data_IF_767775125905
#
_entry.id   IF_767775125905
#
_cell.length_a   1.000
_cell.length_b   1.000
_cell.length_c   1.000
_cell.angle_alpha   90.00
_cell.angle_beta   90.00
_cell.angle_gamma   90.00
#
_symmetry.space_group_name_H-M   'P 1'
#
loop_
_entity.id
_entity.type
_entity.pdbx_description
1 polymer ?
#
# COMPACT_ATOMS: atom_id res chain seq x y z
N UNK A 1 18.83 -3.90 0.59
CA UNK A 1 17.47 -4.54 0.13
C UNK A 1 17.71 -4.23 -1.58
N UNK A 2 17.74 -5.89 -2.37
CA UNK A 2 18.06 -5.52 -3.41
C UNK A 2 18.82 -6.93 -3.80
N UNK A 3 18.61 -7.03 -5.24
CA UNK A 3 19.00 -8.98 -5.45
C UNK A 3 19.17 -8.82 -7.26
N UNK A 4 19.10 -10.02 -7.59
CA UNK A 4 18.87 -10.30 -9.54
C UNK A 4 17.40 -10.55 -8.71
N UNK A 5 16.85 -9.92 -9.89
CA UNK A 5 15.35 -9.72 -10.38
C UNK A 5 14.82 -10.24 -11.92
N UNK A 6 15.56 -10.46 -12.55
CA UNK A 6 15.39 -11.03 -13.97
C UNK A 6 14.24 -12.08 -14.29
N UNK A 7 14.16 -13.03 -13.43
CA UNK A 7 13.38 -14.10 -13.32
C UNK A 7 11.81 -13.34 -13.20
N UNK A 8 12.08 -12.64 -11.84
CA UNK A 8 10.48 -11.49 -11.45
C UNK A 8 10.24 -10.77 -12.52
N UNK A 9 10.93 -10.18 -13.71
CA UNK A 9 10.80 -9.43 -14.86
C UNK A 9 10.22 -10.15 -15.62
N UNK A 10 10.70 -11.08 -15.69
CA UNK A 10 10.04 -12.01 -17.19
C UNK A 10 9.22 -12.77 -16.28
N UNK A 11 8.37 -13.08 -14.98
CA UNK A 11 7.15 -12.92 -14.80
C UNK A 11 6.37 -11.85 -14.85
N UNK A 12 6.40 -10.57 -14.91
CA UNK A 12 5.84 -9.39 -14.83
C UNK A 12 5.55 -9.03 -16.12
N UNK A 13 6.34 -9.50 -17.11
CA UNK A 13 6.43 -8.67 -18.33
C UNK A 13 5.24 -9.84 -19.70
N UNK A 14 4.96 -11.33 -18.86
CA UNK A 14 3.88 -12.18 -18.80
C UNK A 14 2.58 -11.66 -18.57
N UNK A 15 2.29 -11.10 -17.24
CA UNK A 15 1.48 -10.59 -16.90
C UNK A 15 0.54 -8.41 -17.17
N UNK A 16 1.53 -8.17 -17.93
CA UNK A 16 1.27 -6.70 -19.15
C UNK A 16 0.22 -7.06 -19.97
N UNK A 17 -0.78 -6.31 -19.88
CA UNK A 17 -1.53 -5.85 -20.74
C UNK A 17 -1.09 -5.96 -22.33
N UNK A 18 -1.34 -6.24 -23.20
CA UNK A 18 -1.01 -6.31 -24.67
C UNK A 18 -1.51 -5.17 -25.36
N UNK A 19 -1.42 -4.27 -26.02
CA UNK A 19 -2.12 -3.25 -27.14
C UNK A 19 -2.75 -4.18 -28.15
N UNK A 20 -3.77 -3.43 -29.23
CA UNK A 20 -4.80 -4.23 -30.41
C UNK A 20 -3.30 -4.90 -31.11
N UNK A 21 -2.45 -4.43 -31.39
CA UNK A 21 -1.17 -4.83 -32.27
C UNK A 21 -0.35 -5.87 -32.02
N UNK A 22 -1.00 -6.09 -30.12
CA UNK A 22 0.12 -7.53 -29.81
C UNK A 22 0.69 -7.11 -28.77
N UNK A 23 1.78 -5.71 -28.76
CA UNK A 23 2.99 -5.56 -28.22
C UNK A 23 2.33 -5.20 -26.71
N UNK A 24 3.58 -5.62 -25.80
CA UNK A 24 2.85 -6.03 -24.40
C UNK A 24 3.22 -4.09 -23.64
N UNK A 25 2.20 -3.41 -23.18
CA UNK A 25 2.04 -2.36 -22.67
C UNK A 25 1.94 -2.03 -21.13
N UNK A 26 2.09 -0.71 -19.98
CA UNK A 26 1.97 -0.71 -19.25
C UNK A 26 3.39 0.11 -18.40
N UNK A 27 3.08 -0.37 -17.05
CA UNK A 27 4.25 -0.04 -16.50
C UNK A 27 4.76 -0.86 -15.25
N UNK A 28 6.39 -0.79 -14.72
CA UNK A 28 6.39 -1.51 -13.87
C UNK A 28 7.47 -0.29 -12.73
N UNK A 29 7.15 -0.40 -11.99
CA UNK A 29 7.58 0.31 -10.66
C UNK A 29 8.36 -0.37 -9.91
N UNK A 30 10.08 0.20 -9.88
CA UNK A 30 11.21 -0.75 -9.31
C UNK A 30 11.23 -0.35 -8.02
N UNK A 31 11.30 -0.70 -6.91
CA UNK A 31 11.23 -0.34 -5.30
C UNK A 31 12.81 -0.86 -4.99
N UNK A 32 13.43 -0.04 -4.17
CA UNK A 32 14.84 -0.50 -3.69
C UNK A 32 15.77 -0.10 -4.42
N UNK A 33 16.97 -1.51 -4.79
CA UNK A 33 18.01 -1.82 -5.57
C UNK A 33 18.07 -3.08 -6.29
N UNK A 34 16.74 -3.58 -7.14
CA UNK A 34 17.25 -5.11 -7.51
C UNK A 34 17.85 -4.69 -8.93
N UNK A 35 18.52 -6.02 -9.63
CA UNK A 35 19.52 -5.94 -10.75
C UNK A 35 18.51 -6.90 -11.86
N UNK A 36 18.69 -6.30 -13.23
CA UNK A 36 18.03 -6.51 -14.19
C UNK A 36 18.34 -6.63 -15.46
N UNK A 37 18.74 -6.96 -16.70
CA UNK A 37 18.99 -6.64 -17.60
C UNK A 37 18.08 -7.17 -19.02
N UNK A 38 17.70 -5.74 -19.77
CA UNK A 38 17.04 -5.81 -21.10
C UNK A 38 17.54 -7.31 -21.67
N UNK A 39 18.61 -7.74 -21.58
CA UNK A 39 19.16 -8.38 -22.69
C UNK A 39 18.56 -9.94 -22.54
N UNK A 40 18.20 -9.77 -21.41
CA UNK A 40 18.04 -11.64 -20.60
C UNK A 40 16.14 -11.48 -20.95
N UNK A 41 15.60 -10.80 -21.40
CA UNK A 41 14.19 -10.93 -21.74
C UNK A 41 14.04 -10.96 -23.53
N UNK A 42 12.54 -11.53 -23.42
CA UNK A 42 12.34 -11.58 -24.94
C UNK A 42 12.55 -10.20 -25.57
N UNK A 43 12.74 -10.37 -26.98
CA UNK A 43 13.22 -8.84 -27.85
C UNK A 43 11.40 -7.77 -27.45
N UNK A 44 10.34 -9.19 -27.46
CA UNK A 44 9.44 -7.79 -27.66
C UNK A 44 8.53 -7.53 -25.94
N UNK A 45 9.11 -8.39 -25.10
CA UNK A 45 8.90 -8.80 -24.27
C UNK A 45 8.23 -7.23 -22.92
N UNK A 46 9.13 -6.23 -23.50
CA UNK A 46 8.75 -4.90 -22.43
C UNK A 46 8.80 -3.66 -23.72
N UNK A 47 8.42 -3.59 -25.19
CA UNK A 47 8.13 -2.62 -25.43
C UNK A 47 7.38 -1.54 -25.54
N UNK A 48 6.24 -1.44 -25.18
CA UNK A 48 5.45 0.11 -24.30
C UNK A 48 5.27 0.04 -23.08
N UNK A 49 6.93 -0.67 -22.30
CA UNK A 49 6.48 -0.35 -21.04
C UNK A 49 7.08 0.60 -20.53
N UNK A 50 6.43 1.55 -19.53
CA UNK A 50 7.30 2.35 -18.76
C UNK A 50 8.14 1.93 -17.33
N UNK A 51 9.37 2.30 -17.47
CA UNK A 51 9.87 1.99 -16.05
C UNK A 51 9.98 2.67 -14.93
N UNK A 52 9.72 2.90 -14.01
CA UNK A 52 9.73 3.83 -13.05
C UNK A 52 10.15 3.32 -11.21
N UNK A 53 12.07 4.11 -11.48
CA UNK A 53 12.16 4.48 -10.15
C UNK A 53 12.04 5.00 -8.95
N UNK A 54 11.12 4.57 -7.84
CA UNK A 54 10.61 4.95 -6.46
C UNK A 54 11.36 4.47 -5.55
N UNK A 55 11.13 5.33 -4.11
CA UNK A 55 12.00 5.35 -3.12
C UNK A 55 9.87 4.59 -2.29
N UNK A 56 10.57 3.55 -1.29
CA UNK A 56 9.39 3.28 -0.42
C UNK A 56 8.30 3.61 0.19
N UNK A 57 9.15 4.85 0.40
CA UNK A 57 7.95 5.95 0.41
C UNK A 57 7.37 7.48 -0.29
N UNK A 58 8.05 7.22 -1.68
CA UNK A 58 7.95 8.27 -2.13
C UNK A 58 8.95 9.46 -2.26
N UNK A 59 8.89 10.60 -2.92
CA UNK A 59 9.23 11.68 -2.46
C UNK A 59 9.08 12.25 -1.38
N UNK A 60 9.78 12.84 -0.60
CA UNK A 60 9.25 13.72 0.50
C UNK A 60 10.15 13.22 1.98
N UNK A 61 9.91 11.73 2.35
CA UNK A 61 10.84 11.08 3.29
C UNK A 61 11.75 11.90 4.18
N UNK A 62 12.66 12.39 3.28
CA UNK A 62 13.83 13.43 3.95
C UNK A 62 13.84 14.51 4.16
N UNK A 63 12.46 15.51 3.96
CA UNK A 63 11.82 16.65 3.48
C UNK A 63 11.18 16.97 4.81
N UNK A 64 11.73 17.50 6.10
CA UNK A 64 11.35 17.80 7.79
C UNK A 64 9.71 18.37 7.11
N UNK A 65 10.28 19.13 6.64
CA UNK A 65 8.61 19.94 6.12
C UNK A 65 7.39 19.42 5.67
N UNK A 66 7.60 18.53 4.52
CA UNK A 66 6.37 17.86 4.15
C UNK A 66 6.17 17.05 5.51
N UNK A 67 6.52 16.21 6.20
CA UNK A 67 6.77 15.45 7.52
C UNK A 67 5.82 15.89 8.39
N UNK A 68 5.95 17.43 8.77
CA UNK A 68 4.95 18.23 9.05
C UNK A 68 3.87 18.51 8.31
N UNK A 69 3.52 17.85 7.05
CA UNK A 69 2.23 18.10 6.59
C UNK A 69 2.11 19.43 5.60
N UNK A 70 3.42 20.13 5.33
CA UNK A 70 3.20 20.96 4.00
C UNK A 70 3.30 20.16 2.90
N UNK A 71 2.43 20.96 2.12
CA UNK A 71 2.17 19.95 0.57
C UNK A 71 3.51 19.97 0.06
N UNK A 72 3.44 18.95 -0.50
CA UNK A 72 4.83 18.59 -1.46
C UNK A 72 4.17 18.88 -2.98
N UNK A 73 4.96 19.10 -3.95
CA UNK A 73 4.85 19.91 -5.12
C UNK A 73 3.89 18.23 -6.01
N UNK A 74 2.75 18.60 -6.80
CA UNK A 74 1.71 17.61 -7.01
C UNK A 74 2.38 17.17 -8.32
N UNK A 75 3.57 17.59 -8.88
CA UNK A 75 4.17 16.85 -10.07
C UNK A 75 4.71 15.56 -9.72
N UNK A 76 5.36 15.25 -8.01
CA UNK A 76 5.96 14.50 -7.39
C UNK A 76 5.13 13.44 -6.57
N UNK A 77 3.77 14.74 -5.94
CA UNK A 77 3.10 13.61 -4.76
C UNK A 77 1.99 14.30 -5.48
N UNK A 78 1.36 14.22 -6.50
CA UNK A 78 -0.18 14.20 -6.62
C UNK A 78 -1.54 13.62 -5.88
N UNK A 79 -1.26 12.57 -5.15
CA UNK A 79 -1.85 11.93 -3.72
C UNK A 79 -1.03 11.89 -2.81
N UNK A 80 -1.51 12.36 -1.37
CA UNK A 80 -1.09 12.89 0.19
C UNK A 80 -1.66 11.56 0.96
N UNK A 81 -0.50 11.14 2.01
CA UNK A 81 -1.62 9.95 2.60
C UNK A 81 -2.79 11.09 3.13
N UNK A 82 -3.14 12.44 3.48
CA UNK A 82 -3.52 12.98 4.15
C UNK A 82 -5.07 12.60 2.88
N UNK A 83 -4.94 13.46 1.82
CA UNK A 83 -6.03 13.31 1.21
C UNK A 83 -6.61 12.23 0.73
N UNK A 84 -5.59 11.45 1.06
CA UNK A 84 -6.29 9.49 0.67
C UNK A 84 -7.10 9.06 2.06
N UNK A 85 -6.61 9.90 3.10
CA UNK A 85 -7.31 9.75 4.75
C UNK A 85 -8.95 10.58 4.30
N UNK A 86 -9.12 11.67 3.51
CA UNK A 86 -10.11 12.83 3.94
C UNK A 86 -10.64 11.84 2.97
N UNK A 87 -10.43 11.39 1.69
CA UNK A 87 -11.33 10.97 0.94
C UNK A 87 -12.00 9.23 1.78
N UNK A 88 -11.18 8.78 2.63
CA UNK A 88 -11.45 7.27 3.17
C UNK A 88 -12.65 8.02 4.29
N UNK A 89 -12.46 8.62 5.16
CA UNK A 89 -13.50 9.60 5.92
C UNK A 89 -14.75 10.09 5.56
N UNK A 90 -14.77 10.21 4.51
CA UNK A 90 -15.47 10.99 3.34
C UNK A 90 -16.38 9.78 2.78
N UNK A 91 -15.44 8.55 2.59
CA UNK A 91 -16.72 7.50 1.96
C UNK A 91 -17.65 6.96 3.11
N UNK A 92 -16.38 6.89 4.55
CA UNK A 92 -16.98 6.03 5.61
C UNK A 92 -18.03 7.07 5.69
N UNK A 93 -18.38 8.18 5.71
CA UNK A 93 -19.45 9.42 6.14
C UNK A 93 -20.50 9.21 5.51
N UNK A 94 -20.36 8.77 4.07
CA UNK A 94 -21.01 8.91 3.19
C UNK A 94 -22.02 7.84 2.90
N UNK A 95 -21.39 6.21 3.68
CA UNK A 95 -21.84 5.11 3.98
C UNK A 95 -21.26 4.23 2.42
N UNK A 96 -20.41 4.51 1.90
CA UNK A 96 -20.10 4.00 0.47
C UNK A 96 -18.62 3.00 0.58
N UNK A 97 -17.98 3.08 1.99
CA UNK A 97 -16.98 2.43 2.65
C UNK A 97 -17.60 1.83 4.10
N UNK A 98 -17.75 0.90 4.11
CA UNK A 98 -18.78 0.05 5.42
C UNK A 98 -17.62 -0.79 5.72
N UNK A 99 -17.08 0.16 6.94
CA UNK A 99 -15.87 -0.62 7.47
C UNK A 99 -16.48 -1.98 9.10
N UNK A 100 -17.35 -1.05 9.52
CA UNK A 100 -17.89 -2.12 10.75
C UNK A 100 -17.53 -3.72 10.24
N UNK A 101 -17.86 -3.94 9.48
CA UNK A 101 -16.99 -5.95 9.45
C UNK A 101 -15.61 -6.00 9.43
N UNK A 102 -14.86 -4.96 9.41
CA UNK A 102 -13.17 -4.57 10.19
C UNK A 102 -13.01 -4.78 11.53
N UNK A 103 -14.21 -4.02 12.24
CA UNK A 103 -13.91 -4.52 13.50
C UNK A 103 -14.32 -6.02 13.94
N UNK A 104 -13.80 -6.79 14.28
CA UNK A 104 -14.72 -8.44 14.81
C UNK A 104 -14.02 -8.07 16.30
N UNK A 105 -13.68 -6.94 16.75
CA UNK A 105 -13.75 -7.49 18.44
C UNK A 105 -13.42 -5.89 19.31
N UNK A 106 -14.09 -5.91 20.20
CA UNK A 106 -13.84 -5.06 21.37
C UNK A 106 -13.23 -5.46 22.57
N UNK A 107 -12.08 -4.87 22.91
CA UNK A 107 -11.41 -5.17 24.34
C UNK A 107 -11.36 -3.92 24.98
N UNK A 108 -11.97 -4.03 26.35
CA UNK A 108 -11.85 -3.05 27.15
C UNK A 108 -10.46 -2.56 27.76
N UNK A 109 -9.83 -1.60 27.79
CA UNK A 109 -8.44 -1.19 28.38
C UNK A 109 -7.44 -2.02 29.66
N UNK A 110 -8.82 -1.91 30.57
CA UNK A 110 -8.52 -2.34 31.66
C UNK A 110 -8.79 -3.98 32.07
N UNK A 111 -8.85 -4.63 30.55
CA UNK A 111 -8.56 -6.39 30.19
C UNK A 111 -7.74 -6.53 29.15
N UNK A 112 -7.05 -5.66 28.92
CA UNK A 112 -6.32 -5.69 27.51
C UNK A 112 -6.03 -7.05 27.37
N UNK A 113 -5.03 -7.48 28.14
CA UNK A 113 -4.16 -8.71 28.48
C UNK A 113 -5.27 -10.15 28.47
N UNK A 114 -6.23 -9.98 29.11
CA UNK A 114 -7.19 -11.32 29.04
C UNK A 114 -8.03 -11.45 28.01
N UNK A 115 -8.90 -10.31 27.57
CA UNK A 115 -9.42 -10.50 26.58
C UNK A 115 -8.45 -10.68 25.22
N UNK A 116 -7.34 -10.07 25.06
CA UNK A 116 -6.30 -10.44 23.88
C UNK A 116 -6.14 -11.83 23.90
N UNK A 117 -6.00 -12.24 25.15
CA UNK A 117 -5.15 -13.89 25.39
C UNK A 117 -6.10 -14.59 24.65
N UNK A 118 -7.66 -14.71 25.20
CA UNK A 118 -8.71 -15.34 24.57
C UNK A 118 -8.83 -14.93 22.99
N UNK A 119 -8.38 -13.92 22.17
CA UNK A 119 -8.52 -13.64 20.78
C UNK A 119 -7.26 -14.15 20.00
N UNK A 120 -6.53 -15.25 21.23
CA UNK A 120 -5.48 -15.74 20.30
C UNK A 120 -5.55 -16.76 20.75
N UNK A 121 -6.80 -17.66 21.13
CA UNK A 121 -7.25 -19.43 20.63
C UNK A 121 -7.70 -18.90 19.54
N UNK A 122 -8.18 -17.99 18.78
CA UNK A 122 -8.83 -18.27 17.83
C UNK A 122 -8.85 -17.03 16.41
N UNK A 123 -7.53 -17.30 16.18
CA UNK A 123 -6.87 -15.63 15.62
C UNK A 123 -7.09 -15.85 14.28
N UNK A 124 -8.31 -16.85 13.51
CA UNK A 124 -8.80 -16.97 12.03
C UNK A 124 -10.32 -15.85 12.59
N UNK A 125 -11.05 -15.36 13.47
CA UNK A 125 -12.04 -14.89 13.82
C UNK A 125 -11.45 -13.31 14.44
N UNK A 126 -10.51 -13.32 14.31
CA UNK A 126 -9.80 -11.83 14.59
C UNK A 126 -9.28 -11.01 13.02
N UNK A 127 -9.80 -9.93 12.97
CA UNK A 127 -9.37 -9.25 11.60
C UNK A 127 -8.83 -7.65 12.10
N UNK A 128 -9.80 -7.15 12.79
CA UNK A 128 -9.53 -5.94 13.69
C UNK A 128 -10.17 -6.07 15.09
N UNK A 129 -9.47 -5.83 16.49
CA UNK A 129 -9.35 -5.43 17.47
C UNK A 129 -9.72 -4.07 17.94
N UNK A 130 -10.85 -3.06 18.74
CA UNK A 130 -10.61 -2.12 19.20
C UNK A 130 -10.45 -1.47 20.52
N UNK A 131 -9.40 -1.22 20.96
CA UNK A 131 -9.56 -1.29 22.48
C UNK A 131 -10.20 0.19 22.68
N UNK A 132 -11.20 -0.23 23.88
CA UNK A 132 -11.87 0.48 24.56
C UNK A 132 -11.53 1.16 25.52
N UNK A 133 -11.27 2.84 25.51
CA UNK A 133 -11.39 3.07 26.90
C UNK A 133 -12.60 3.42 27.62
N UNK A 134 -12.61 3.39 29.40
CA UNK A 134 -13.35 3.82 29.59
C UNK A 134 -14.08 5.45 29.81
N UNK A 135 -14.84 5.94 29.03
CA UNK A 135 -15.01 6.95 29.31
C UNK A 135 -15.56 7.57 30.13
N UNK A 136 -13.72 8.60 30.79
CA UNK A 136 -14.04 9.08 31.77
C UNK A 136 -15.36 9.93 32.09
N UNK A 137 -15.91 9.74 32.65
CA UNK A 137 -16.99 10.71 33.26
C UNK A 137 -16.57 12.25 33.20
N UNK A 138 -17.18 13.22 32.51
CA UNK A 138 -16.66 15.02 32.53
C UNK A 138 -16.78 15.15 33.89
#
# INVERSE_FOLDING_TARGET
FGGEASETVRHLAKSLKRLPDGHPCGRIVVVGNPTFSFGDLEADAMTNVDIRRAARTGPGYHDERWEFGVPYPDVLVRWTTRTNLDLCMRMIADGRLNVEPLTTHRVRLDRVDEQTSAILDSPAEALGVVIEYQEQSP
#
